data_IF_397048690321
#
_entry.id   IF_397048690321
#
_cell.length_a   1.000
_cell.length_b   1.000
_cell.length_c   1.000
_cell.angle_alpha   90.00
_cell.angle_beta   90.00
_cell.angle_gamma   90.00
#
_symmetry.space_group_name_H-M   'P 1'
#
loop_
_entity.id
_entity.type
_entity.pdbx_description
1 polymer ?
#
# COMPACT_ATOMS: atom_id res chain seq x y z
N UNK A 1 -21.38 -20.54 1.79
CA UNK A 1 -20.73 -19.02 1.40
C UNK A 1 -19.79 -18.82 1.86
N UNK A 2 -18.50 -18.91 1.54
CA UNK A 2 -17.27 -18.66 2.09
C UNK A 2 -17.08 -17.26 2.62
N UNK A 3 -16.70 -16.74 3.36
CA UNK A 3 -16.67 -15.40 3.37
C UNK A 3 -14.86 -14.93 2.74
N UNK A 4 -15.29 -14.49 1.60
CA UNK A 4 -14.00 -13.79 1.10
C UNK A 4 -13.60 -13.17 2.05
N UNK A 5 -12.46 -13.71 2.49
CA UNK A 5 -11.23 -13.01 3.64
C UNK A 5 -10.72 -12.45 2.86
N UNK A 6 -11.37 -10.69 2.47
CA UNK A 6 -10.60 -10.30 2.15
C UNK A 6 -8.92 -10.06 2.30
N UNK A 7 -8.25 -10.51 1.64
CA UNK A 7 -6.69 -10.76 1.80
C UNK A 7 -5.82 -8.91 2.65
N UNK A 8 -6.50 -8.75 3.65
CA UNK A 8 -6.27 -8.11 4.42
C UNK A 8 -4.21 -8.70 4.94
N UNK A 9 -3.04 -7.50 4.92
CA UNK A 9 -2.08 -7.63 4.93
C UNK A 9 -1.26 -6.77 5.63
N UNK A 10 -0.34 -7.14 6.51
CA UNK A 10 0.79 -5.70 7.55
C UNK A 10 1.48 -5.33 6.74
N UNK A 11 2.13 -4.29 7.01
CA UNK A 11 3.52 -3.51 6.68
C UNK A 11 3.78 -2.72 7.51
N UNK A 12 5.29 -3.23 7.81
CA UNK A 12 5.92 -2.13 8.80
C UNK A 12 6.39 -0.75 8.08
N UNK A 13 6.20 -0.12 6.65
CA UNK A 13 5.91 1.13 6.04
C UNK A 13 6.38 1.23 4.83
N UNK A 14 6.78 2.30 4.35
CA UNK A 14 7.07 2.17 2.87
C UNK A 14 8.34 2.73 2.79
N UNK A 15 8.78 1.91 2.04
CA UNK A 15 10.20 1.67 1.16
C UNK A 15 10.85 2.63 0.30
N UNK A 16 9.38 2.83 -0.97
CA UNK A 16 10.18 3.64 -2.28
C UNK A 16 8.59 4.06 -2.64
N UNK A 17 8.62 5.45 -3.02
CA UNK A 17 6.97 5.78 -3.62
C UNK A 17 7.61 6.29 -4.93
N UNK A 18 7.35 5.97 -6.17
CA UNK A 18 7.47 6.17 -7.95
C UNK A 18 6.56 6.48 -8.28
N UNK A 19 6.78 7.72 -9.80
CA UNK A 19 5.46 7.56 -10.84
C UNK A 19 6.33 7.78 -12.08
N UNK A 20 5.61 6.47 -13.02
CA UNK A 20 5.66 6.50 -14.26
C UNK A 20 4.34 5.85 -15.04
N UNK A 21 4.45 6.57 -16.07
CA UNK A 21 3.10 6.39 -16.91
C UNK A 21 1.41 6.37 -16.31
N UNK A 22 1.73 7.96 -15.73
CA UNK A 22 0.27 7.91 -14.80
C UNK A 22 -0.22 6.91 -13.70
N UNK A 23 1.17 5.96 -13.06
CA UNK A 23 0.66 5.59 -11.96
C UNK A 23 1.94 5.17 -10.81
N UNK A 24 1.59 6.26 -9.66
CA UNK A 24 2.17 5.89 -8.79
C UNK A 24 2.74 4.40 -8.28
N UNK A 25 3.61 3.68 -7.89
CA UNK A 25 4.16 3.28 -7.38
C UNK A 25 4.33 2.67 -6.14
N UNK A 26 3.71 2.28 -5.06
CA UNK A 26 4.15 2.35 -4.04
C UNK A 26 4.75 0.83 -3.41
N UNK A 27 5.85 0.94 -2.96
CA UNK A 27 7.03 -0.39 -2.72
C UNK A 27 6.76 -0.53 -1.11
N UNK A 28 5.46 -1.50 -0.58
CA UNK A 28 5.79 -1.74 0.92
C UNK A 28 6.95 -2.28 1.53
N UNK A 29 7.10 -2.41 2.82
CA UNK A 29 8.34 -2.95 3.88
C UNK A 29 7.49 -3.64 4.62
N UNK A 30 8.54 -5.22 4.95
CA UNK A 30 8.13 -5.26 6.18
C UNK A 30 9.72 -5.76 7.07
N UNK A 31 9.42 -5.91 8.20
CA UNK A 31 11.30 -6.36 8.97
C UNK A 31 11.18 -7.53 9.11
N UNK A 32 12.18 -8.20 8.56
CA UNK A 32 12.77 -9.59 8.75
C UNK A 32 13.19 -9.79 10.06
N UNK A 33 13.38 -11.26 10.50
CA UNK A 33 13.48 -11.09 11.40
C UNK A 33 14.81 -10.96 12.41
N UNK A 34 15.83 -10.55 11.36
CA UNK A 34 17.29 -10.02 11.89
C UNK A 34 16.62 -8.62 11.45
N UNK A 35 16.04 -7.90 11.53
CA UNK A 35 15.24 -6.43 11.72
C UNK A 35 15.91 -5.66 10.40
N UNK A 36 15.86 -6.14 9.33
CA UNK A 36 15.97 -5.69 8.38
C UNK A 36 15.41 -5.73 6.85
N UNK A 37 14.84 -4.52 6.71
CA UNK A 37 14.05 -4.43 5.55
C UNK A 37 13.68 -5.55 4.58
N UNK A 38 12.35 -5.65 4.20
CA UNK A 38 12.45 -6.74 2.89
C UNK A 38 10.90 -6.61 2.43
N UNK A 39 11.13 -6.35 0.88
CA UNK A 39 9.81 -6.72 0.45
C UNK A 39 8.84 -6.98 0.30
N UNK A 40 7.77 -6.41 1.14
CA UNK A 40 6.89 -6.90 1.66
C UNK A 40 5.67 -7.35 -0.14
N UNK A 41 5.10 -5.74 -0.41
CA UNK A 41 4.62 -6.13 -1.76
C UNK A 41 4.45 -4.12 -2.40
N UNK A 42 4.30 -4.27 -3.61
CA UNK A 42 3.60 -3.44 -4.22
C UNK A 42 2.42 -3.02 -4.75
N UNK A 43 1.65 -1.55 -4.29
CA UNK A 43 0.55 -1.29 -4.37
C UNK A 43 0.92 0.14 -6.30
N UNK A 44 -0.16 -0.61 -6.90
CA UNK A 44 -0.19 0.39 -8.30
C UNK A 44 -1.45 1.32 -7.89
N UNK A 45 -0.75 2.08 -7.94
CA UNK A 45 -2.65 3.28 -7.78
C UNK A 45 -2.22 4.10 -9.36
N UNK A 46 -3.35 3.88 -10.02
CA UNK A 46 -3.53 5.24 -11.40
C UNK A 46 -3.65 6.60 -10.57
N UNK A 47 -2.86 7.82 -11.12
CA UNK A 47 -3.05 8.75 -10.59
C UNK A 47 -4.18 9.69 -10.62
N UNK A 48 -5.03 9.34 -11.89
CA UNK A 48 -6.74 9.61 -11.51
C UNK A 48 -7.19 9.33 -10.25
N UNK A 49 -6.85 8.34 -9.66
CA UNK A 49 -7.64 7.64 -7.99
C UNK A 49 -7.20 8.02 -7.24
N UNK A 50 -5.85 8.42 -7.23
CA UNK A 50 -4.82 9.43 -5.78
C UNK A 50 -5.93 10.11 -4.95
N UNK A 51 -6.73 10.80 -5.67
CA UNK A 51 -7.76 12.41 -4.69
C UNK A 51 -8.67 11.61 -4.31
N UNK A 52 -9.30 10.24 -4.61
CA UNK A 52 -10.68 9.59 -4.19
C UNK A 52 -9.84 8.55 -2.94
N UNK A 53 -8.28 7.66 -3.32
CA UNK A 53 -8.18 7.27 -2.07
C UNK A 53 -7.76 8.29 -0.88
N UNK A 54 -7.19 9.20 -1.19
CA UNK A 54 -6.89 10.52 -0.15
C UNK A 54 -7.42 10.59 0.35
N UNK A 55 -9.25 10.85 0.06
CA UNK A 55 -10.62 11.38 0.78
C UNK A 55 -10.54 10.41 1.56
N UNK A 56 -10.71 9.01 1.03
CA UNK A 56 -11.30 8.13 1.72
C UNK A 56 -10.08 7.41 3.38
N UNK A 57 -9.02 7.75 3.14
CA UNK A 57 -7.83 8.16 3.84
C UNK A 57 -8.05 8.46 5.45
N UNK A 58 -8.50 9.92 5.01
CA UNK A 58 -9.08 10.67 5.37
C UNK A 58 -10.40 10.49 6.55
N UNK A 59 -11.49 9.76 6.13
CA UNK A 59 -12.74 9.98 6.32
C UNK A 59 -12.85 8.49 7.27
N UNK A 60 -11.22 7.66 7.40
CA UNK A 60 -11.29 6.14 8.17
C UNK A 60 -10.78 7.39 9.80
N UNK A 61 -9.87 8.13 10.49
CA UNK A 61 -10.09 8.78 10.71
C UNK A 61 -10.97 9.29 11.87
N UNK A 62 -11.96 9.80 11.18
CA UNK A 62 -12.99 9.92 12.39
C UNK A 62 -13.77 8.77 12.67
#
# INVERSE_FOLDING_TARGET
>A
MSSEANPSFLVDGIKTIAIHNDVARIQFMQLGNDGKPEDAMVLLVPLKQVGQISEALRNIRK
#
